data_IF_612981975497
#
_entry.id   IF_612981975497
#
_cell.length_a   1.000
_cell.length_b   1.000
_cell.length_c   1.000
_cell.angle_alpha   90.00
_cell.angle_beta   90.00
_cell.angle_gamma   90.00
#
_symmetry.space_group_name_H-M   'P 1'
#
loop_
_entity.id
_entity.type
_entity.pdbx_description
1 polymer ?
#
# COMPACT_ATOMS: atom_id res chain seq x y z
N UNK A 1 19.77 1.49 10.22
CA UNK A 1 19.98 0.18 11.10
C UNK A 1 19.08 -0.52 11.46
N UNK A 2 18.35 0.53 12.44
CA UNK A 2 17.22 -0.03 13.28
C UNK A 2 15.79 -0.98 12.11
N UNK A 3 15.61 -0.43 10.65
CA UNK A 3 14.96 -0.90 9.45
C UNK A 3 15.31 -2.00 8.74
N UNK A 4 16.93 -1.88 8.68
CA UNK A 4 17.42 -2.77 7.92
C UNK A 4 18.17 -3.95 8.50
N UNK A 5 18.06 -3.75 9.83
CA UNK A 5 18.69 -5.49 10.04
C UNK A 5 18.09 -5.47 11.57
N UNK A 6 17.17 -5.19 12.05
CA UNK A 6 15.93 -5.33 12.90
C UNK A 6 16.62 -5.23 14.44
N UNK A 7 17.48 -4.13 14.42
CA UNK A 7 18.23 -4.05 15.70
C UNK A 7 17.16 -2.63 16.27
N UNK A 8 17.20 -2.65 18.03
CA UNK A 8 16.65 -1.71 18.82
C UNK A 8 17.68 -0.66 18.82
N UNK A 9 17.14 0.32 19.17
CA UNK A 9 18.10 1.98 19.12
C UNK A 9 19.38 1.19 19.57
N UNK A 10 19.00 0.56 21.05
CA UNK A 10 20.55 0.81 21.79
C UNK A 10 21.27 -0.40 21.16
N UNK A 11 20.54 -1.10 20.56
CA UNK A 11 21.62 -2.31 20.18
C UNK A 11 22.33 -1.59 18.06
N UNK A 12 21.66 -0.41 17.62
CA UNK A 12 21.87 0.01 16.35
C UNK A 12 23.14 0.98 17.36
N UNK A 13 23.00 2.02 18.07
CA UNK A 13 24.29 2.50 19.17
C UNK A 13 25.76 1.68 19.21
N UNK A 14 25.10 0.47 19.58
CA UNK A 14 26.51 -0.50 20.28
C UNK A 14 26.94 -1.18 18.89
N UNK A 15 25.95 -1.41 17.95
CA UNK A 15 26.56 -1.43 16.33
C UNK A 15 27.61 -0.26 15.95
N UNK A 16 26.35 0.54 16.00
CA UNK A 16 27.78 1.71 15.11
C UNK A 16 29.39 2.11 15.67
N UNK A 17 29.34 1.82 17.25
CA UNK A 17 30.14 2.01 18.06
C UNK A 17 30.97 0.84 18.03
N UNK A 18 30.86 -0.60 17.63
CA UNK A 18 31.36 -1.17 17.09
C UNK A 18 32.27 -1.11 15.54
N UNK A 19 31.39 -0.65 14.67
CA UNK A 19 32.04 -0.21 13.56
C UNK A 19 33.05 0.65 13.31
N UNK A 20 32.86 1.70 13.97
CA UNK A 20 33.83 2.80 14.24
C UNK A 20 35.25 2.34 15.22
N UNK A 21 34.86 1.50 15.90
CA UNK A 21 36.19 0.71 16.73
C UNK A 21 36.75 0.14 15.95
N UNK A 22 36.48 -0.73 14.79
CA UNK A 22 37.09 -1.30 13.77
C UNK A 22 37.41 -0.82 12.53
N UNK A 23 36.81 0.25 12.22
CA UNK A 23 37.56 0.72 11.13
C UNK A 23 38.50 2.10 11.98
N UNK A 24 38.99 2.01 12.91
CA UNK A 24 40.13 3.01 13.99
C UNK A 24 39.19 4.67 13.83
N UNK A 25 38.29 4.39 14.22
CA UNK A 25 37.42 5.89 14.04
C UNK A 25 36.50 6.25 15.25
N UNK A 26 37.00 5.61 16.36
CA UNK A 26 36.61 5.89 18.15
C UNK A 26 35.75 6.84 18.57
N UNK A 27 37.10 8.09 17.60
CA UNK A 27 36.80 9.46 18.15
C UNK A 27 35.38 10.02 17.66
N UNK A 28 35.13 9.49 16.80
CA UNK A 28 33.26 9.76 16.58
C UNK A 28 32.34 9.45 16.92
N UNK A 29 31.36 10.79 17.88
CA UNK A 29 30.74 9.89 18.43
C UNK A 29 29.06 9.70 18.11
N UNK A 30 28.44 8.39 18.36
CA UNK A 30 27.45 8.07 18.09
C UNK A 30 25.97 8.42 18.61
N UNK A 31 25.55 9.02 18.50
CA UNK A 31 23.98 9.66 18.98
C UNK A 31 23.64 8.80 19.66
N UNK A 32 23.08 8.59 20.91
CA UNK A 32 22.49 8.14 22.21
C UNK A 32 21.02 7.49 21.43
N UNK A 33 20.34 6.67 21.92
CA UNK A 33 19.11 5.91 21.71
C UNK A 33 17.95 7.04 22.01
N UNK A 34 18.03 7.82 23.36
CA UNK A 34 17.12 9.01 23.18
C UNK A 34 17.38 9.85 22.08
N UNK A 35 18.65 10.11 21.55
CA UNK A 35 18.73 11.33 20.16
C UNK A 35 17.92 10.73 19.72
N UNK A 36 18.04 9.61 19.01
CA UNK A 36 17.76 8.76 17.66
C UNK A 36 15.99 8.73 17.91
N UNK A 37 15.87 8.22 19.10
CA UNK A 37 13.78 8.14 19.35
C UNK A 37 13.66 9.68 19.18
N UNK A 38 13.91 10.96 19.55
CA UNK A 38 13.95 12.33 19.62
C UNK A 38 13.62 12.49 17.85
N UNK A 39 14.82 11.87 17.33
CA UNK A 39 14.59 12.01 15.65
C UNK A 39 14.10 11.48 14.86
N UNK A 40 13.60 10.43 15.30
CA UNK A 40 12.73 9.49 14.54
C UNK A 40 11.00 10.09 14.24
N UNK A 41 11.10 10.85 15.12
CA UNK A 41 9.61 11.99 15.45
C UNK A 41 9.39 12.75 14.38
N UNK A 42 9.96 13.61 13.69
CA UNK A 42 10.52 14.51 12.80
C UNK A 42 11.15 14.25 11.75
N UNK A 43 11.44 12.70 11.42
CA UNK A 43 12.39 12.43 10.06
C UNK A 43 11.18 12.63 9.17
N UNK A 44 11.50 13.08 8.47
CA UNK A 44 11.23 13.58 6.85
C UNK A 44 11.33 12.38 6.17
N UNK A 45 10.30 11.23 5.84
CA UNK A 45 10.10 9.79 5.29
C UNK A 45 8.82 10.06 4.03
N UNK A 46 9.13 10.15 3.15
CA UNK A 46 8.47 10.38 1.59
C UNK A 46 8.80 8.69 1.11
N UNK A 47 7.62 7.80 0.94
CA UNK A 47 7.55 6.37 0.35
C UNK A 47 7.38 6.58 -0.94
N UNK A 48 7.17 7.34 -1.65
CA UNK A 48 6.71 7.00 -3.45
C UNK A 48 7.92 7.83 -4.03
N UNK A 49 8.38 6.90 -5.12
CA UNK A 49 9.15 7.53 -6.32
C UNK A 49 8.57 6.78 -7.73
N UNK A 50 7.63 6.05 -7.84
CA UNK A 50 7.08 5.87 -9.21
C UNK A 50 5.76 6.78 -9.48
N UNK A 51 5.15 7.04 -8.27
CA UNK A 51 3.67 7.79 -8.65
C UNK A 51 4.24 9.12 -9.32
N UNK A 52 5.54 9.64 -9.42
CA UNK A 52 5.97 10.67 -10.26
C UNK A 52 6.58 10.80 -11.62
N UNK A 53 6.84 8.77 -12.43
CA UNK A 53 6.87 8.57 -13.55
C UNK A 53 6.30 8.81 -14.83
N UNK A 54 5.14 9.10 -14.07
CA UNK A 54 4.21 9.34 -15.34
C UNK A 54 3.34 8.13 -15.85
N UNK A 55 3.54 6.83 -15.24
CA UNK A 55 3.14 5.72 -15.43
C UNK A 55 1.44 5.08 -15.12
N UNK A 56 0.51 4.34 -16.14
CA UNK A 56 -0.40 4.58 -15.83
C UNK A 56 -0.83 3.11 -14.67
N UNK A 57 -0.75 3.28 -13.63
CA UNK A 57 -0.98 2.50 -12.64
C UNK A 57 -2.64 1.64 -12.29
N UNK A 58 -2.22 0.20 -11.34
CA UNK A 58 -3.38 0.00 -11.03
C UNK A 58 -3.77 -0.44 -9.54
N UNK A 59 -3.73 0.78 -9.06
CA UNK A 59 -4.02 0.98 -7.05
C UNK A 59 -4.53 -0.11 -6.72
N UNK A 60 -4.39 -0.60 -5.88
CA UNK A 60 -4.98 -1.61 -4.54
C UNK A 60 -4.61 -1.36 -3.22
N UNK A 61 -6.04 -0.73 -2.37
CA UNK A 61 -5.50 -0.69 -1.47
C UNK A 61 -5.96 -2.16 -0.33
N UNK A 62 -5.52 -2.23 0.54
CA UNK A 62 -6.05 -2.75 1.77
C UNK A 62 -5.51 -2.64 2.87
N UNK A 63 -5.92 -2.95 4.09
CA UNK A 63 -5.48 -2.54 5.38
C UNK A 63 -4.81 -4.11 6.36
N UNK A 64 -4.07 -4.02 7.00
CA UNK A 64 -3.37 -5.20 7.94
C UNK A 64 -3.20 -4.54 9.53
N UNK A 65 -3.42 -5.63 10.61
CA UNK A 65 -3.74 -5.31 11.73
C UNK A 65 -1.45 -5.37 12.31
N UNK A 66 -1.60 -4.43 12.80
CA UNK A 66 0.30 -4.48 13.41
C UNK A 66 -0.25 -4.11 14.66
N UNK A 67 0.08 -5.09 15.52
CA UNK A 67 0.67 -5.22 17.12
C UNK A 67 1.29 -4.24 18.02
N UNK A 68 0.73 -2.69 18.83
CA UNK A 68 1.90 -2.13 19.29
C UNK A 68 2.31 -2.38 20.26
N UNK A 69 1.67 -2.53 22.04
CA UNK A 69 2.31 -3.31 23.17
C UNK A 69 0.84 -4.79 23.21
N UNK A 70 0.95 -5.52 24.13
CA UNK A 70 -0.30 -7.01 24.66
C UNK A 70 0.75 -7.35 24.46
N UNK A 71 0.52 -8.33 26.08
CA UNK A 71 0.68 -9.91 26.25
C UNK A 71 0.75 -11.17 24.87
N UNK A 72 1.92 -11.75 24.38
CA UNK A 72 1.99 -12.94 23.95
C UNK A 72 0.49 -13.84 24.04
N UNK A 73 0.29 -14.35 22.77
CA UNK A 73 -0.82 -15.58 22.89
C UNK A 73 -0.52 -16.18 23.56
N UNK A 74 0.63 -16.86 23.82
CA UNK A 74 1.06 -18.13 24.71
C UNK A 74 0.41 -17.40 26.38
N UNK A 75 1.13 -16.17 26.82
CA UNK A 75 1.39 -15.77 28.42
C UNK A 75 -0.44 -15.78 28.26
N UNK A 76 -0.91 -14.98 27.43
CA UNK A 76 -2.51 -14.71 27.84
C UNK A 76 -3.50 -16.27 27.81
N UNK A 77 -2.96 -16.88 26.83
CA UNK A 77 -3.57 -18.14 27.07
C UNK A 77 -3.45 -19.06 28.25
N UNK A 78 -2.13 -18.73 28.92
CA UNK A 78 -1.66 -19.81 30.04
C UNK A 78 -2.01 -19.07 31.32
N UNK A 79 -1.95 -17.61 31.27
CA UNK A 79 -2.02 -17.05 32.68
C UNK A 79 -3.37 -16.17 32.77
N UNK A 80 -3.94 -15.83 31.23
CA UNK A 80 -4.86 -14.60 31.48
C UNK A 80 -4.13 -13.24 30.97
N UNK A 81 -4.79 -12.50 31.03
CA UNK A 81 -4.35 -11.05 30.22
C UNK A 81 -4.15 -9.86 31.26
N UNK A 82 -3.15 -9.89 31.31
CA UNK A 82 -2.89 -8.61 32.15
C UNK A 82 -2.67 -7.07 31.75
N UNK A 83 -2.56 -7.21 30.42
CA UNK A 83 -2.82 -5.78 29.98
C UNK A 83 -3.57 -5.92 29.03
N UNK A 84 -3.90 -4.80 28.63
CA UNK A 84 -4.75 -4.69 27.10
C UNK A 84 -3.71 -4.62 26.02
N UNK A 85 -4.08 -5.55 24.95
CA UNK A 85 -3.55 -5.20 23.54
C UNK A 85 -4.30 -3.89 22.98
N UNK A 86 -2.68 -3.41 22.41
CA UNK A 86 -3.04 -2.33 21.25
C UNK A 86 -2.76 -3.05 19.73
N UNK A 87 -3.23 -2.72 18.96
CA UNK A 87 -3.31 -2.97 17.61
C UNK A 87 -3.95 -1.20 16.85
N UNK A 88 -3.14 -1.42 15.65
CA UNK A 88 -3.07 -0.22 14.57
C UNK A 88 -3.57 -0.83 13.67
N UNK A 89 -4.40 0.00 12.64
CA UNK A 89 -4.20 -0.58 10.97
C UNK A 89 -3.34 0.26 10.75
N UNK A 90 -3.00 -0.72 9.53
CA UNK A 90 -1.57 -0.62 8.12
C UNK A 90 -2.45 -0.46 7.44
N UNK A 91 -2.99 0.61 6.68
CA UNK A 91 -3.54 0.54 5.37
C UNK A 91 -2.28 0.93 4.65
N UNK A 92 -2.39 -0.42 3.70
CA UNK A 92 -0.97 -0.37 2.31
C UNK A 92 -1.88 0.01 1.05
N UNK A 93 -1.54 0.78 0.51
CA UNK A 93 -1.34 1.15 -1.10
C UNK A 93 -0.46 0.44 -2.21
N UNK A 94 -0.57 -0.31 -3.23
CA UNK A 94 0.42 -0.55 -4.20
C UNK A 94 0.00 -0.54 -5.27
N UNK A 95 0.85 -1.44 -6.29
CA UNK A 95 0.50 -0.76 -7.61
C UNK A 95 0.21 -2.28 -7.64
N UNK A 96 -0.56 -2.68 -8.29
CA UNK A 96 -1.53 -4.12 -8.71
C UNK A 96 -0.41 -4.91 -9.69
N UNK A 97 0.10 -3.92 -10.47
CA UNK A 97 1.02 -5.00 -11.54
C UNK A 97 2.39 -4.81 -11.55
N UNK A 98 2.89 -4.04 -10.06
CA UNK A 98 4.89 -4.42 -9.64
C UNK A 98 4.62 -4.65 -8.02
N UNK A 99 4.07 -4.76 -7.31
CA UNK A 99 3.87 -5.07 -6.16
C UNK A 99 4.42 -3.97 -5.80
N UNK A 100 4.54 -2.85 -5.96
CA UNK A 100 5.30 -1.75 -5.31
C UNK A 100 4.23 -0.63 -3.98
N UNK A 101 5.05 -0.57 -3.14
CA UNK A 101 3.96 0.71 -2.51
C UNK A 101 4.11 1.64 -2.96
N UNK A 102 3.23 1.80 -3.27
CA UNK A 102 2.85 3.98 -3.23
C UNK A 102 2.23 4.31 -2.07
N UNK A 103 1.79 4.12 -1.10
CA UNK A 103 1.24 4.81 0.01
C UNK A 103 1.33 3.98 1.36
N UNK A 104 1.60 4.62 2.25
CA UNK A 104 1.17 3.75 3.46
C UNK A 104 0.79 4.53 4.22
N UNK A 105 -0.40 4.30 5.60
CA UNK A 105 -0.83 5.03 6.85
C UNK A 105 -0.98 4.31 7.68
N UNK A 106 -0.66 4.89 9.26
CA UNK A 106 -1.26 4.03 10.43
C UNK A 106 -2.28 4.86 10.83
N UNK A 107 -3.37 4.31 10.92
CA UNK A 107 -4.60 4.47 11.60
C UNK A 107 -5.16 3.85 12.75
N UNK A 108 -5.72 4.97 13.90
CA UNK A 108 -6.74 3.81 14.85
C UNK A 108 -7.50 2.73 14.78
N UNK A 109 -7.77 1.91 15.61
CA UNK A 109 -8.69 0.94 14.68
C UNK A 109 -9.99 1.35 14.90
N UNK A 110 -10.54 2.33 15.21
CA UNK A 110 -11.87 3.11 14.96
C UNK A 110 -12.04 3.53 13.31
N UNK A 111 -10.96 3.74 12.36
CA UNK A 111 -10.54 4.70 11.38
C UNK A 111 -11.42 3.55 10.48
N UNK A 112 -12.64 4.01 9.38
CA UNK A 112 -12.55 3.89 8.19
C UNK A 112 -11.75 3.40 6.94
N UNK A 113 -11.82 2.42 6.22
CA UNK A 113 -10.82 2.12 5.42
C UNK A 113 -11.00 3.24 4.49
N UNK A 114 -12.12 3.33 4.30
CA UNK A 114 -12.66 4.65 2.44
C UNK A 114 -11.97 5.51 3.39
N UNK A 115 -12.31 6.19 4.79
CA UNK A 115 -11.40 7.44 5.27
C UNK A 115 -10.12 7.68 4.66
N UNK A 116 -9.32 6.33 5.15
CA UNK A 116 -7.43 6.58 4.95
C UNK A 116 -7.43 6.38 3.93
N UNK A 117 -8.21 5.74 2.80
CA UNK A 117 -7.76 5.51 1.36
C UNK A 117 -7.69 6.92 0.85
N UNK A 118 -9.01 7.90 0.86
CA UNK A 118 -8.96 9.42 0.55
C UNK A 118 -7.75 9.86 0.95
N UNK A 119 -7.50 9.56 2.33
CA UNK A 119 -6.07 11.41 2.55
C UNK A 119 -4.79 10.17 1.65
N UNK A 120 -4.85 8.50 1.46
CA UNK A 120 -3.39 8.04 0.71
C UNK A 120 -3.53 8.48 -0.66
N UNK A 121 -5.05 8.53 -1.25
CA UNK A 121 -4.81 9.25 -2.68
C UNK A 121 -5.08 10.70 -2.88
N UNK A 122 -5.00 11.48 -2.25
CA UNK A 122 -4.58 12.99 -2.30
C UNK A 122 -3.25 13.16 -3.05
N UNK A 123 -3.46 14.16 -3.58
CA UNK A 123 -2.53 14.54 -4.84
C UNK A 123 -1.70 13.43 -5.62
N UNK A 124 -2.38 11.99 -5.60
CA UNK A 124 -1.98 11.23 -5.94
C UNK A 124 -2.66 10.54 -7.58
N UNK A 125 -3.78 10.92 -7.76
CA UNK A 125 -4.39 9.98 -8.84
C UNK A 125 -4.38 10.28 -10.14
N UNK A 126 -3.52 11.76 -10.35
CA UNK A 126 -3.29 11.99 -11.99
C UNK A 126 -2.27 10.79 -12.08
N UNK A 127 -1.47 9.63 -11.73
CA UNK A 127 -1.12 8.59 -12.15
C UNK A 127 -1.81 7.53 -12.07
N UNK A 128 -3.13 6.74 -11.68
CA UNK A 128 -3.95 6.05 -11.78
C UNK A 128 -4.92 6.10 -11.96
N UNK A 129 -4.83 4.66 -13.30
CA UNK A 129 -5.89 4.20 -14.14
C UNK A 129 -7.13 3.66 -13.57
N UNK A 130 -6.86 2.67 -12.58
CA UNK A 130 -7.84 1.84 -12.29
C UNK A 130 -7.23 1.44 -10.54
N UNK A 131 -8.65 1.13 -10.19
CA UNK A 131 -8.44 0.93 -8.78
C UNK A 131 -9.28 -0.41 -8.33
N UNK A 132 -9.02 -1.15 -7.43
CA UNK A 132 -9.25 -2.44 -6.73
C UNK A 132 -9.09 -2.33 -5.79
N UNK A 133 -10.49 -2.73 -4.90
CA UNK A 133 -10.51 -2.73 -3.50
C UNK A 133 -12.02 -3.26 -2.55
N UNK A 134 -11.81 -4.00 -1.40
CA UNK A 134 -13.41 -4.42 -1.18
C UNK A 134 -14.31 -3.52 -0.90
N UNK A 135 -15.92 -3.88 -1.02
CA UNK A 135 -16.72 -3.27 -0.57
C UNK A 135 -16.56 -2.40 0.55
N UNK A 136 -15.56 -2.02 1.21
CA UNK A 136 -15.70 -1.82 2.26
C UNK A 136 -15.23 -0.34 1.66
N UNK A 137 -14.38 0.03 0.56
CA UNK A 137 -14.36 1.01 -0.31
C UNK A 137 -15.55 1.49 -1.13
N UNK A 138 -16.94 0.38 -0.58
CA UNK A 138 -17.87 0.98 -1.85
C UNK A 138 -18.51 2.27 -1.00
N UNK A 139 -18.15 3.42 -0.13
CA UNK A 139 -18.31 4.16 -0.33
C UNK A 139 -18.38 5.69 -1.18
N UNK A 140 -19.58 6.21 -1.33
CA UNK A 140 -19.60 7.06 -2.01
C UNK A 140 -19.07 8.49 -1.95
N UNK A 141 -18.11 8.66 -0.96
CA UNK A 141 -17.38 9.85 -0.78
C UNK A 141 -15.88 9.63 -1.53
N UNK A 142 -15.28 7.79 -1.58
CA UNK A 142 -14.31 7.39 -1.89
C UNK A 142 -14.49 7.42 -3.14
N UNK A 143 -16.07 7.10 -4.21
CA UNK A 143 -15.77 7.08 -5.49
C UNK A 143 -16.11 8.24 -6.25
N UNK A 144 -16.15 9.11 -5.18
CA UNK A 144 -16.11 10.66 -5.87
C UNK A 144 -14.92 10.82 -5.73
N UNK A 145 -14.32 10.73 -4.74
CA UNK A 145 -12.46 10.87 -4.44
C UNK A 145 -11.71 10.45 -6.03
N UNK A 146 -12.34 9.34 -6.42
CA UNK A 146 -11.69 8.37 -7.28
C UNK A 146 -12.18 9.13 -8.31
N UNK A 147 -12.85 9.56 -8.70
CA UNK A 147 -13.85 10.37 -9.72
C UNK A 147 -14.07 9.29 -11.04
N UNK A 148 -14.30 10.04 -12.29
CA UNK A 148 -14.44 9.24 -13.14
C UNK A 148 -14.01 9.08 -13.87
N UNK A 149 -12.44 9.27 -14.38
CA UNK A 149 -11.21 9.07 -15.04
C UNK A 149 -10.43 7.63 -14.09
N UNK A 150 -10.84 7.24 -12.93
CA UNK A 150 -10.26 6.08 -12.81
C UNK A 150 -11.03 4.90 -12.54
N UNK A 151 -11.20 3.46 -13.33
CA UNK A 151 -11.89 2.67 -12.94
C UNK A 151 -11.93 1.74 -12.45
N UNK A 152 -13.08 1.95 -11.27
CA UNK A 152 -13.55 1.36 -10.26
C UNK A 152 -14.23 -0.11 -10.11
N UNK A 153 -13.01 -1.00 -9.92
CA UNK A 153 -13.36 -2.81 -9.67
C UNK A 153 -13.53 -2.55 -7.97
N UNK A 154 -14.74 -2.33 -7.15
CA UNK A 154 -15.45 -2.60 -6.02
C UNK A 154 -16.69 -3.32 -6.17
N UNK A 155 -16.43 -4.19 -5.68
CA UNK A 155 -18.10 -4.54 -5.25
C UNK A 155 -18.71 -4.21 -4.61
N UNK A 156 -20.24 -3.59 -4.97
CA UNK A 156 -21.21 -3.47 -4.55
C UNK A 156 -21.57 -4.09 -3.52
N UNK A 157 -22.10 -3.99 -2.66
CA UNK A 157 -23.16 -4.95 -1.67
C UNK A 157 -24.21 -6.03 -1.83
N UNK A 158 -24.86 -6.70 -1.47
CA UNK A 158 -25.28 -7.79 -2.21
C UNK A 158 -26.76 -7.25 -2.01
N UNK A 159 -27.59 -6.33 -1.65
CA UNK A 159 -28.73 -5.86 -1.70
C UNK A 159 -28.48 -3.87 -2.62
N UNK A 160 -27.39 -3.90 -3.08
CA UNK A 160 -26.91 -2.62 -3.80
C UNK A 160 -27.98 -2.64 -5.09
N UNK A 161 -28.68 -1.07 -4.84
CA UNK A 161 -29.97 -0.16 -5.47
C UNK A 161 -28.75 0.03 -6.58
N UNK A 162 -29.38 0.41 -8.01
CA UNK A 162 -29.32 1.12 -8.90
C UNK A 162 -29.52 2.51 -8.55
N UNK A 163 -28.94 3.92 -8.62
CA UNK A 163 -29.65 5.27 -8.06
C UNK A 163 -29.16 5.63 -9.30
N UNK A 164 -30.96 5.70 -9.55
CA UNK A 164 -31.34 6.83 -10.66
C UNK A 164 -31.38 8.37 -10.37
N UNK A 165 -31.14 8.90 -11.94
CA UNK A 165 -31.57 10.72 -11.56
C UNK A 165 -32.36 10.87 -11.19
N UNK A 166 -32.62 11.96 -10.33
CA UNK A 166 -33.48 12.97 -9.67
C UNK A 166 -34.50 13.82 -10.87
N UNK A 167 -35.14 14.18 -11.24
CA UNK A 167 -35.91 14.97 -11.58
C UNK A 167 -35.21 16.48 -12.13
N UNK A 168 -34.62 16.65 -11.52
CA UNK A 168 -33.85 17.99 -11.01
C UNK A 168 -32.51 17.87 -10.62
N UNK A 169 -31.43 16.26 -10.49
CA UNK A 169 -30.49 16.53 -10.66
C UNK A 169 -29.79 15.60 -11.26
N UNK A 170 -29.28 16.11 -11.85
CA UNK A 170 -28.23 14.98 -13.21
C UNK A 170 -27.70 14.09 -12.20
N UNK A 171 -27.13 12.72 -12.90
CA UNK A 171 -26.54 11.69 -11.74
C UNK A 171 -25.11 12.57 -11.96
N UNK A 172 -24.25 12.35 -10.69
CA UNK A 172 -23.05 12.63 -10.34
C UNK A 172 -22.48 11.78 -10.96
N UNK A 173 -20.83 12.01 -11.56
CA UNK A 173 -20.19 10.96 -12.53
C UNK A 173 -19.94 9.29 -11.80
N UNK A 174 -19.89 9.77 -10.78
CA UNK A 174 -18.79 8.19 -9.67
C UNK A 174 -19.84 7.35 -9.33
N UNK A 175 -21.27 7.20 -9.58
CA UNK A 175 -22.57 6.36 -9.06
C UNK A 175 -22.39 5.49 -10.58
N UNK A 176 -21.92 6.42 -11.67
CA UNK A 176 -22.22 5.46 -13.07
C UNK A 176 -21.32 4.31 -13.19
N UNK A 177 -20.52 4.30 -12.37
CA UNK A 177 -19.33 2.45 -13.03
C UNK A 177 -19.66 1.85 -11.67
N UNK A 178 -20.63 2.08 -10.63
CA UNK A 178 -21.26 1.33 -9.54
C UNK A 178 -22.79 0.69 -9.78
N UNK A 179 -23.24 1.71 -10.54
CA UNK A 179 -24.38 1.37 -11.29
C UNK A 179 -24.43 0.03 -12.31
N UNK A 180 -23.49 0.44 -13.43
CA UNK A 180 -23.37 -0.69 -14.35
C UNK A 180 -23.07 -1.83 -13.48
N UNK A 181 -21.47 -1.78 -12.51
CA UNK A 181 -21.28 -2.78 -11.70
C UNK A 181 -22.51 -4.00 -11.06
N UNK A 182 -23.53 -2.87 -10.50
CA UNK A 182 -25.04 -3.45 -9.86
C UNK A 182 -25.57 -4.42 -11.02
N UNK A 183 -25.88 -3.82 -11.83
CA UNK A 183 -26.46 -4.35 -12.89
C UNK A 183 -26.19 -5.44 -13.85
N UNK A 184 -24.63 -5.27 -14.08
CA UNK A 184 -24.12 -6.73 -14.44
C UNK A 184 -24.11 -7.93 -13.57
N UNK A 185 -23.85 -7.48 -12.55
CA UNK A 185 -23.99 -8.15 -10.92
C UNK A 185 -25.53 -8.69 -11.10
N UNK A 186 -26.80 -8.14 -11.26
CA UNK A 186 -28.09 -9.01 -11.43
C UNK A 186 -28.36 -9.83 -12.63
N UNK A 187 -27.71 -9.38 -13.97
CA UNK A 187 -27.44 -10.17 -14.81
C UNK A 187 -27.05 -11.66 -15.19
N UNK A 188 -25.71 -11.33 -14.69
CA UNK A 188 -24.69 -12.74 -14.80
C UNK A 188 -24.19 -13.18 -13.41
N UNK A 189 -24.56 -13.00 -12.21
CA UNK A 189 -24.21 -12.98 -10.95
C UNK A 189 -22.48 -12.07 -10.57
N UNK A 190 -22.36 -12.32 -9.04
CA UNK A 190 -20.79 -11.41 -8.70
C UNK A 190 -20.09 -12.51 -8.92
N UNK A 191 -20.06 -13.59 -9.01
CA UNK A 191 -18.97 -14.26 -9.26
C UNK A 191 -18.13 -13.87 -11.00
N UNK A 192 -19.24 -14.22 -11.76
CA UNK A 192 -18.65 -13.83 -13.15
C UNK A 192 -17.77 -12.87 -13.31
N UNK A 193 -18.98 -11.47 -12.72
CA UNK A 193 -18.66 -10.20 -12.79
C UNK A 193 -16.92 -10.07 -12.24
N UNK A 194 -16.71 -11.02 -11.30
CA UNK A 194 -15.34 -10.47 -10.47
C UNK A 194 -14.51 -10.90 -11.19
N UNK A 195 -14.89 -12.28 -11.72
CA UNK A 195 -13.88 -12.70 -12.97
C UNK A 195 -13.64 -11.99 -14.32
N UNK A 196 -14.81 -11.88 -14.51
CA UNK A 196 -14.35 -10.42 -15.85
C UNK A 196 -13.56 -9.77 -15.70
N UNK A 197 -14.09 -9.05 -14.41
CA UNK A 197 -13.50 -7.33 -14.16
C UNK A 197 -12.08 -7.43 -13.78
N UNK A 198 -11.69 -8.98 -13.47
CA UNK A 198 -10.23 -9.62 -12.95
C UNK A 198 -10.09 -8.83 -11.39
N UNK A 199 -11.30 -9.01 -10.62
CA UNK A 199 -11.17 -8.56 -9.18
C UNK A 199 -10.04 -9.19 -8.51
N UNK A 200 -9.82 -10.52 -8.58
CA UNK A 200 -8.95 -11.21 -8.13
C UNK A 200 -7.32 -11.17 -8.18
N UNK A 201 -7.08 -10.12 -8.57
CA UNK A 201 -5.83 -9.31 -8.96
C UNK A 201 -5.60 -8.84 -7.32
N UNK A 202 -6.47 -8.35 -6.67
CA UNK A 202 -6.62 -8.05 -5.56
C UNK A 202 -6.13 -8.66 -4.47
N UNK A 203 -5.89 -10.20 -4.33
CA UNK A 203 -5.77 -10.94 -3.26
C UNK A 203 -3.48 -10.58 -3.74
N UNK A 204 -3.24 -9.92 -4.39
CA UNK A 204 -1.72 -9.12 -4.26
C UNK A 204 -1.24 -8.45 -3.28
N UNK A 205 -2.39 -7.91 -2.86
CA UNK A 205 -2.15 -6.95 -1.49
C UNK A 205 -1.83 -7.94 -0.29
N UNK A 206 -2.75 -9.42 -0.60
CA UNK A 206 -2.35 -10.23 0.96
C UNK A 206 -0.32 -10.59 1.11
N UNK A 207 -0.59 -10.95 -0.62
CA UNK A 207 1.08 -11.07 -0.73
C UNK A 207 2.01 -10.50 0.18
N UNK A 208 1.55 -8.45 -0.55
CA UNK A 208 2.24 -7.71 0.15
C UNK A 208 2.26 -7.73 1.53
N UNK A 209 1.15 -7.34 2.22
CA UNK A 209 1.02 -7.36 3.65
C UNK A 209 1.90 -8.64 4.48
N UNK A 210 1.44 -9.95 3.88
CA UNK A 210 2.46 -10.94 4.03
C UNK A 210 3.98 -10.75 4.05
N UNK A 211 4.60 -10.46 2.80
CA UNK A 211 6.19 -9.90 3.00
C UNK A 211 6.72 -8.92 3.62
N UNK A 212 5.63 -7.93 3.99
CA UNK A 212 5.52 -6.82 4.90
C UNK A 212 6.04 -7.39 6.30
N UNK A 213 5.03 -7.95 6.99
CA UNK A 213 4.97 -8.64 8.60
C UNK A 213 6.35 -9.63 8.41
N UNK A 214 6.73 -9.97 7.14
CA UNK A 214 7.72 -11.14 7.42
C UNK A 214 9.11 -10.35 7.72
N UNK A 215 9.58 -9.25 6.86
CA UNK A 215 10.68 -8.61 6.84
C UNK A 215 10.57 -7.73 8.10
N UNK A 216 9.47 -7.09 8.23
CA UNK A 216 9.37 -5.51 9.33
C UNK A 216 8.67 -6.19 10.52
N UNK A 217 7.90 -7.66 10.69
CA UNK A 217 7.80 -7.91 11.93
C UNK A 217 5.86 -6.81 12.04
N UNK A 218 5.27 -8.35 12.34
CA UNK A 218 3.51 -7.60 12.92
C UNK A 218 3.63 -6.62 13.96
N UNK A 219 4.89 -6.35 14.39
CA UNK A 219 4.75 -5.58 15.79
C UNK A 219 5.00 -4.10 15.35
N UNK A 220 4.53 -3.24 16.18
CA UNK A 220 5.44 -1.97 15.80
C UNK A 220 6.52 -1.73 17.57
N UNK A 221 7.14 -1.15 17.45
CA UNK A 221 8.29 -1.39 18.55
C UNK A 221 8.34 0.42 18.79
N UNK A 222 7.87 1.24 18.15
CA UNK A 222 7.60 2.75 18.72
C UNK A 222 6.52 3.15 19.95
N UNK A 223 6.84 3.68 20.78
CA UNK A 223 5.47 4.10 21.68
C UNK A 223 4.47 5.40 21.71
N UNK A 224 5.11 5.88 20.70
CA UNK A 224 4.07 7.41 20.29
C UNK A 224 3.67 6.54 18.89
N UNK A 225 2.45 7.95 18.74
CA UNK A 225 1.95 7.63 16.98
C UNK A 225 3.24 8.01 16.06
N UNK A 226 3.45 9.12 16.66
CA UNK A 226 4.80 9.87 15.78
C UNK A 226 5.47 8.89 15.54
N UNK A 227 6.13 8.54 16.28
CA UNK A 227 7.38 7.35 15.86
C UNK A 227 6.94 6.07 15.33
N UNK A 228 5.87 5.31 15.67
CA UNK A 228 5.20 4.36 14.93
C UNK A 228 4.97 4.61 13.30
N UNK A 229 4.14 5.97 13.17
CA UNK A 229 4.08 6.63 11.49
C UNK A 229 5.32 6.28 10.88
N UNK A 230 6.35 6.80 11.28
CA UNK A 230 8.09 7.22 10.89
C UNK A 230 8.45 5.96 10.73
N UNK A 231 7.78 4.78 11.70
CA UNK A 231 8.62 3.30 11.62
C UNK A 231 8.12 2.93 10.35
N UNK A 232 6.71 2.80 9.65
CA UNK A 232 5.92 2.55 9.04
C UNK A 232 6.21 2.81 7.87
N UNK A 233 6.24 4.13 7.60
CA UNK A 233 6.97 4.93 6.13
C UNK A 233 8.00 4.35 5.97
N UNK A 234 9.38 4.13 6.84
CA UNK A 234 10.72 3.56 6.55
C UNK A 234 10.29 2.40 6.34
N UNK A 235 9.78 1.32 7.08
CA UNK A 235 9.52 -0.07 6.32
C UNK A 235 8.67 -0.08 4.99
N UNK A 236 7.80 1.02 4.58
CA UNK A 236 7.03 1.18 3.73
C UNK A 236 8.25 1.03 2.16
N UNK A 237 8.52 1.96 2.47
CA UNK A 237 10.20 2.48 1.69
C UNK A 237 11.26 1.26 1.28
N UNK A 238 10.85 0.16 1.85
CA UNK A 238 11.90 -0.69 1.72
C UNK A 238 11.13 -2.24 1.16
N UNK A 239 9.62 -2.38 1.17
CA UNK A 239 9.17 -2.99 0.95
C UNK A 239 8.94 -3.15 -0.81
N UNK A 240 10.36 -2.66 -1.63
CA UNK A 240 9.90 -2.34 -3.09
C UNK A 240 10.11 -3.55 -3.52
N UNK A 241 9.42 -4.60 -4.40
CA UNK A 241 10.06 -5.80 -5.01
C UNK A 241 11.40 -5.38 -5.53
N UNK A 242 12.48 -6.16 -5.10
CA UNK A 242 13.17 -6.41 -6.54
C UNK A 242 12.89 -6.04 -7.43
N UNK A 243 12.96 -5.24 -8.68
CA UNK A 243 12.97 -5.64 -9.99
C UNK A 243 13.71 -6.45 -10.26
N UNK A 244 12.89 -7.88 -10.83
CA UNK A 244 12.73 -8.68 -12.30
C UNK A 244 12.58 -7.46 -12.78
N UNK A 245 13.36 -6.50 -13.64
CA UNK A 245 13.89 -6.14 -14.71
C UNK A 245 13.22 -6.77 -15.76
N UNK A 246 12.02 -6.62 -16.34
CA UNK A 246 11.66 -7.02 -17.34
C UNK A 246 12.00 -5.96 -18.82
N UNK A 247 13.49 -6.82 -18.84
CA UNK A 247 14.01 -6.05 -20.03
C UNK A 247 12.79 -6.30 -21.15
N UNK A 248 12.59 -4.81 -21.41
CA UNK A 248 11.71 -4.42 -22.66
C UNK A 248 12.62 -4.87 -23.80
N UNK A 249 11.86 -6.18 -24.31
CA UNK A 249 12.81 -6.21 -25.87
C UNK A 249 12.07 -5.78 -26.55
N UNK A 250 13.50 -4.93 -27.18
CA UNK A 250 13.29 -4.45 -28.58
C UNK A 250 13.05 -5.39 -29.33
N UNK A 251 11.64 -5.00 -29.72
CA UNK A 251 11.26 -5.56 -31.27
C UNK A 251 12.05 -4.97 -32.04
N UNK A 252 12.59 -6.00 -32.73
CA UNK A 252 13.11 -6.19 -33.58
C UNK A 252 12.27 -5.94 -34.67
N UNK A 253 11.54 -5.08 -35.43
CA UNK A 253 11.20 -4.67 -36.87
C UNK A 253 11.89 -5.86 -38.43
N UNK A 254 11.19 -6.68 -39.03
CA UNK A 254 11.61 -7.53 -39.74
C UNK A 254 12.42 -6.16 -40.73
N UNK A 255 13.55 -6.04 -41.04
CA UNK A 255 13.55 -5.17 -42.38
C UNK A 255 13.79 -6.01 -43.67
N UNK A 256 11.85 -5.59 -44.77
CA UNK A 256 11.96 -6.09 -45.51
C UNK A 256 12.47 -5.14 -46.54
N UNK A 257 14.07 -5.38 -46.88
CA UNK A 257 14.88 -5.29 -47.85
C UNK A 257 14.30 -5.70 -48.97
N UNK A 258 13.29 -4.57 -49.67
CA UNK A 258 13.09 -4.39 -51.29
C UNK A 258 14.50 -4.10 -51.85
N UNK A 259 15.54 -5.03 -52.52
CA UNK A 259 16.65 -4.55 -53.34
C UNK A 259 16.36 -5.49 -54.49
N UNK A 260 16.06 -3.94 -55.65
CA UNK A 260 16.42 -4.87 -56.67
C UNK A 260 17.97 -5.15 -57.48
N UNK A 261 18.04 -6.03 -58.13
CA UNK A 261 19.12 -6.80 -58.98
C UNK A 261 18.49 -5.84 -60.34
N UNK A 262 19.44 -5.28 -60.94
CA UNK A 262 20.00 -4.77 -62.54
C UNK A 262 20.37 -5.91 -62.76
N UNK A 263 19.98 -6.55 -64.23
CA UNK A 263 20.68 -8.02 -64.95
C UNK A 263 21.66 -7.05 -65.69
N UNK A 264 22.99 -7.76 -65.69
CA UNK A 264 24.11 -8.05 -66.66
C UNK A 264 24.64 -9.64 -66.48
#
# INVERSE_FOLDING_TARGET
MKTSYGLKLRQSKGFLESIFSLIRKSHLLVPDYSTLSRRQRSLPVKVSRRLECGENLTAGIDSTGLKVYGEGEWKVRRHGSSKRRTWRRLPVCMDLDTQEILSVALTGNREDDAAAGKRMLDGKRTHIKGFKGDGAYDDFGFREKLGAGIIQTIPPPRDAVIHKPKRNKPVREFPIQRNEAVSRIQAQGSRAWKEQQGYHRRSLNEVVMFRYKTIFSGELNARTIENQTTEVKTSGLRNIPANTTKRKGKTFAPSTALGMYPAV
#
